data_IF_618485505678
#
_entry.id   IF_618485505678
#
_cell.length_a   1.000
_cell.length_b   1.000
_cell.length_c   1.000
_cell.angle_alpha   90.00
_cell.angle_beta   90.00
_cell.angle_gamma   90.00
#
_symmetry.space_group_name_H-M   'P 1'
#
loop_
_entity.id
_entity.type
_entity.pdbx_description
1 polymer ?
#
# COMPACT_ATOMS: atom_id res chain seq x y z
N UNK A 1 -29.13 -29.33 1.80
CA UNK A 1 -28.50 -28.47 1.16
C UNK A 1 -27.66 -27.42 2.00
N UNK A 2 -26.06 -27.99 1.81
CA UNK A 2 -25.07 -27.97 2.48
C UNK A 2 -25.07 -25.91 2.22
N UNK A 3 -25.26 -25.02 3.19
CA UNK A 3 -25.24 -23.73 2.83
C UNK A 3 -23.82 -23.56 3.48
N UNK A 4 -22.53 -23.19 2.73
CA UNK A 4 -20.98 -22.86 2.98
C UNK A 4 -21.38 -21.89 3.52
N UNK A 5 -20.98 -21.44 4.95
CA UNK A 5 -21.02 -20.20 5.33
C UNK A 5 -20.06 -19.98 5.39
N UNK A 6 -19.59 -18.91 4.69
CA UNK A 6 -18.04 -18.39 3.62
C UNK A 6 -17.88 -17.39 5.18
N UNK A 7 -17.32 -17.47 6.02
CA UNK A 7 -16.92 -16.73 6.67
C UNK A 7 -16.31 -15.26 6.34
N UNK A 8 -16.97 -13.96 6.68
CA UNK A 8 -16.98 -12.48 6.08
C UNK A 8 -15.53 -12.28 5.68
N UNK A 9 -15.24 -11.92 4.75
CA UNK A 9 -13.70 -11.62 4.76
C UNK A 9 -13.55 -10.53 4.73
N UNK A 10 -12.63 -10.59 5.85
CA UNK A 10 -12.18 -9.18 7.14
C UNK A 10 -11.79 -8.37 5.75
N UNK A 11 -12.49 -6.90 6.42
CA UNK A 11 -11.81 -5.51 5.35
C UNK A 11 -10.56 -5.54 5.41
N UNK A 12 -9.76 -6.26 6.54
CA UNK A 12 -7.87 -6.09 6.46
C UNK A 12 -7.89 -6.82 5.01
N UNK A 13 -8.42 -7.73 4.66
CA UNK A 13 -7.71 -8.97 3.55
C UNK A 13 -8.53 -8.12 2.07
N UNK A 14 -9.81 -7.64 2.46
CA UNK A 14 -10.38 -6.46 1.23
C UNK A 14 -9.11 -6.02 0.93
N UNK A 15 -9.16 -5.23 1.46
CA UNK A 15 -7.96 -3.63 1.47
C UNK A 15 -6.50 -4.22 1.26
N UNK A 16 -5.92 -5.47 1.41
CA UNK A 16 -4.38 -5.97 1.27
C UNK A 16 -4.95 -6.32 -0.17
N UNK A 17 -6.11 -7.09 -1.06
CA UNK A 17 -6.33 -7.46 -2.31
C UNK A 17 -6.38 -6.05 -3.21
N UNK A 18 -7.47 -5.17 -2.50
CA UNK A 18 -7.35 -3.84 -3.40
C UNK A 18 -6.12 -3.11 -3.87
N UNK A 19 -5.17 -2.89 -2.47
CA UNK A 19 -3.92 -2.74 -2.93
C UNK A 19 -2.93 -3.56 -3.61
N UNK A 20 -2.99 -4.64 -4.08
CA UNK A 20 -2.57 -5.75 -4.80
C UNK A 20 -3.01 -5.58 -6.34
N UNK A 21 -4.38 -5.46 -6.18
CA UNK A 21 -5.03 -4.84 -7.83
C UNK A 21 -4.49 -3.40 -8.20
N UNK A 22 -4.57 -3.14 -7.31
CA UNK A 22 -3.94 -1.44 -7.62
C UNK A 22 -2.69 -1.39 -8.45
N UNK A 23 -1.54 -2.33 -7.41
CA UNK A 23 -0.73 -2.02 -7.90
C UNK A 23 -0.29 -2.86 -9.46
N UNK A 24 -0.94 -3.89 -9.16
CA UNK A 24 -1.22 -4.80 -10.93
C UNK A 24 -1.09 -4.11 -11.92
N UNK A 25 -2.85 -2.83 -12.05
CA UNK A 25 -3.36 -2.05 -12.46
C UNK A 25 -1.78 -1.05 -13.03
N UNK A 26 -1.63 -0.40 -12.22
CA UNK A 26 -0.53 -0.03 -12.19
C UNK A 26 0.96 -0.13 -13.56
N UNK A 27 0.74 -1.46 -12.64
CA UNK A 27 1.91 -2.13 -13.41
C UNK A 27 1.79 -2.58 -15.03
N UNK A 28 0.80 -2.77 -15.39
CA UNK A 28 -0.10 -3.19 -16.50
C UNK A 28 0.11 -2.19 -17.45
N UNK A 29 -0.32 -0.90 -16.61
CA UNK A 29 -0.21 0.79 -17.51
C UNK A 29 1.31 0.98 -17.51
N UNK A 30 1.93 0.70 -17.18
CA UNK A 30 3.51 1.37 -16.88
C UNK A 30 4.12 0.20 -17.99
N UNK A 31 3.61 -1.29 -18.33
CA UNK A 31 4.13 -1.60 -19.53
C UNK A 31 3.55 -1.13 -20.71
N UNK A 32 2.17 -1.48 -20.65
CA UNK A 32 1.84 -0.52 -22.12
C UNK A 32 2.55 0.76 -22.21
N UNK A 33 3.03 1.21 -21.64
CA UNK A 33 3.53 2.78 -22.25
C UNK A 33 4.45 2.67 -22.66
N UNK A 34 5.82 1.68 -21.90
CA UNK A 34 7.11 0.91 -22.48
C UNK A 34 7.03 0.65 -23.75
N UNK A 35 6.04 -0.45 -23.84
CA UNK A 35 5.95 -1.22 -25.16
C UNK A 35 5.40 -0.01 -26.48
N UNK A 36 4.46 0.87 -26.27
CA UNK A 36 4.04 1.75 -26.96
C UNK A 36 5.54 2.90 -27.68
N UNK A 37 6.48 2.84 -26.78
CA UNK A 37 7.47 3.94 -26.78
C UNK A 37 8.85 3.05 -27.23
N UNK A 38 8.87 1.85 -26.74
CA UNK A 38 9.90 0.54 -27.74
C UNK A 38 9.00 0.40 -29.29
N UNK A 39 7.98 0.51 -29.57
CA UNK A 39 7.57 0.38 -30.89
C UNK A 39 7.64 1.62 -31.57
N UNK A 40 7.21 2.81 -30.87
CA UNK A 40 7.87 4.12 -31.63
C UNK A 40 9.65 4.17 -32.45
N UNK A 41 10.38 3.39 -31.07
CA UNK A 41 11.57 3.68 -31.50
C UNK A 41 11.67 2.42 -32.90
N UNK A 42 11.29 1.70 -32.75
CA UNK A 42 11.27 0.64 -33.85
C UNK A 42 11.25 0.56 -35.07
N UNK A 43 9.66 1.59 -35.12
CA UNK A 43 9.09 1.88 -36.27
C UNK A 43 10.06 3.70 -36.65
N UNK A 44 11.11 4.26 -35.72
CA UNK A 44 11.81 4.91 -36.31
C UNK A 44 13.51 4.56 -37.15
N UNK A 45 13.96 3.47 -36.31
CA UNK A 45 14.41 2.55 -36.91
C UNK A 45 15.04 1.70 -37.87
N UNK A 46 13.83 1.16 -38.23
CA UNK A 46 13.41 0.22 -39.12
C UNK A 46 11.50 0.58 -40.42
N UNK A 47 11.93 1.21 -40.55
CA UNK A 47 10.54 2.17 -41.22
C UNK A 47 9.47 0.88 -42.10
N UNK A 48 10.62 0.18 -42.71
CA UNK A 48 10.18 -1.35 -43.49
C UNK A 48 9.58 -2.04 -42.54
N UNK A 49 9.34 -1.92 -41.28
CA UNK A 49 8.83 -2.72 -40.44
C UNK A 49 7.80 -2.30 -40.21
N UNK A 50 7.23 -0.82 -40.23
CA UNK A 50 6.18 -0.26 -39.54
C UNK A 50 4.92 -0.79 -39.70
N UNK A 51 4.58 -1.10 -40.95
CA UNK A 51 2.94 -1.72 -41.69
C UNK A 51 2.66 -2.85 -40.92
N UNK A 52 4.00 -3.57 -40.80
CA UNK A 52 3.96 -5.08 -39.97
C UNK A 52 3.75 -5.02 -38.37
N UNK A 53 3.90 -4.56 -37.75
CA UNK A 53 4.01 -3.59 -36.11
C UNK A 53 2.89 -3.04 -36.09
N UNK A 54 2.33 -2.54 -37.15
CA UNK A 54 0.99 -1.58 -36.77
C UNK A 54 0.07 -2.76 -37.16
N UNK A 55 -0.28 -3.73 -38.11
CA UNK A 55 -1.06 -4.91 -38.13
C UNK A 55 -1.18 -5.36 -37.20
N UNK A 56 0.14 -6.22 -36.77
CA UNK A 56 0.11 -7.02 -35.60
C UNK A 56 -0.13 -7.06 -34.31
N UNK A 57 0.60 -5.84 -33.76
CA UNK A 57 0.78 -5.00 -32.56
C UNK A 57 -0.06 -3.84 -31.95
N UNK A 58 -0.14 -2.83 -32.72
CA UNK A 58 -0.79 -1.60 -32.47
C UNK A 58 -2.54 -1.34 -33.04
N UNK A 59 -2.59 -1.92 -33.97
CA UNK A 59 -4.03 -1.34 -34.48
C UNK A 59 -4.88 -2.36 -33.32
N UNK A 60 -6.09 -1.70 -33.46
CA UNK A 60 -7.74 -2.06 -32.54
C UNK A 60 -7.73 -3.71 -32.74
N UNK A 61 -7.61 -4.02 -33.61
CA UNK A 61 -8.18 -5.49 -34.03
C UNK A 61 -7.15 -6.41 -33.47
N UNK A 62 -5.88 -6.03 -33.55
CA UNK A 62 -4.97 -6.75 -33.02
C UNK A 62 -5.36 -8.05 -32.04
N UNK A 63 -5.35 -9.18 -31.99
CA UNK A 63 -4.61 -10.03 -31.01
C UNK A 63 -4.52 -9.95 -30.16
N UNK A 64 -3.27 -8.85 -30.00
CA UNK A 64 -2.70 -8.42 -28.94
C UNK A 64 -3.20 -7.59 -28.24
N UNK A 65 -3.52 -6.51 -28.57
CA UNK A 65 -4.52 -5.22 -28.41
C UNK A 65 -5.58 -6.01 -27.70
N UNK A 66 -6.36 -6.73 -28.09
CA UNK A 66 -7.55 -7.46 -27.49
C UNK A 66 -7.12 -7.75 -26.16
N UNK A 67 -6.50 -9.11 -26.19
CA UNK A 67 -5.66 -9.64 -24.56
C UNK A 67 -5.13 -8.92 -24.11
N UNK A 68 -4.50 -7.55 -24.22
CA UNK A 68 -3.83 -6.54 -23.52
C UNK A 68 -5.29 -5.93 -22.61
N UNK A 69 -6.03 -5.31 -23.42
CA UNK A 69 -6.87 -4.45 -22.93
C UNK A 69 -8.26 -5.43 -21.73
N UNK A 70 -8.63 -6.81 -22.48
CA UNK A 70 -8.97 -7.73 -21.11
C UNK A 70 -8.46 -7.68 -20.25
N UNK A 71 -7.02 -8.04 -20.58
CA UNK A 71 -6.59 -8.21 -19.12
C UNK A 71 -6.33 -7.21 -18.45
N UNK A 72 -6.46 -6.05 -18.37
CA UNK A 72 -6.42 -4.65 -17.82
C UNK A 72 -8.21 -4.43 -17.57
N UNK A 73 -8.87 -4.50 -18.20
CA UNK A 73 -10.24 -4.78 -17.67
C UNK A 73 -11.23 -5.77 -16.65
N UNK A 74 -9.88 -7.21 -16.93
CA UNK A 74 -10.36 -7.87 -16.02
C UNK A 74 -9.98 -7.35 -14.21
N UNK A 75 -8.74 -7.32 -14.57
CA UNK A 75 -7.89 -6.52 -13.07
C UNK A 75 -9.17 -5.15 -12.43
N UNK A 76 -9.41 -3.75 -13.46
CA UNK A 76 -10.46 -3.58 -13.06
C UNK A 76 -11.51 -3.32 -12.38
N UNK A 77 -11.91 -4.40 -12.92
CA UNK A 77 -13.17 -5.20 -12.67
C UNK A 77 -12.95 -5.41 -11.28
N UNK A 78 -12.15 -6.64 -11.45
CA UNK A 78 -11.87 -7.15 -9.86
C UNK A 78 -11.89 -6.18 -8.57
N UNK A 79 -10.58 -5.17 -8.96
CA UNK A 79 -10.61 -3.93 -8.36
C UNK A 79 -12.29 -3.59 -7.75
N UNK A 80 -13.01 -3.25 -8.69
CA UNK A 80 -14.24 -2.49 -8.43
C UNK A 80 -15.15 -3.50 -7.68
N UNK A 81 -15.20 -4.38 -7.96
CA UNK A 81 -15.56 -5.84 -7.05
C UNK A 81 -15.26 -5.45 -5.30
N UNK A 82 -14.20 -5.58 -5.07
CA UNK A 82 -13.54 -5.30 -3.95
C UNK A 82 -13.82 -4.14 -3.32
N UNK A 83 -13.62 -2.93 -3.79
CA UNK A 83 -14.47 -1.52 -3.40
C UNK A 83 -15.55 -1.95 -3.09
N UNK A 84 -16.88 -2.51 -3.78
CA UNK A 84 -18.11 -2.29 -3.61
C UNK A 84 -18.26 -3.25 -2.28
N UNK A 85 -17.42 -4.43 -2.14
CA UNK A 85 -17.33 -5.39 -1.27
C UNK A 85 -16.69 -4.47 0.20
N UNK A 86 -16.11 -3.49 0.04
CA UNK A 86 -15.56 -2.75 1.20
C UNK A 86 -16.40 -1.54 1.13
N UNK A 87 -17.24 -1.08 0.83
CA UNK A 87 -18.18 -0.28 0.87
C UNK A 87 -19.41 -0.86 1.35
N UNK A 88 -19.63 -1.44 1.23
CA UNK A 88 -21.13 -2.55 1.91
C UNK A 88 -20.77 -3.22 2.94
N UNK A 89 -19.21 -3.24 3.64
CA UNK A 89 -18.88 -3.64 4.91
C UNK A 89 -19.15 -2.56 6.07
N UNK A 90 -19.21 -1.21 5.40
CA UNK A 90 -19.28 0.03 6.09
C UNK A 90 -21.02 0.76 6.24
N UNK A 91 -21.65 0.10 5.23
CA UNK A 91 -23.22 -0.03 5.27
C UNK A 91 -23.76 0.22 6.65
N UNK A 92 -24.77 1.18 7.04
CA UNK A 92 -25.58 1.04 8.08
C UNK A 92 -26.55 0.25 7.68
N UNK A 93 -27.13 -0.29 8.85
CA UNK A 93 -28.27 -1.48 8.94
C UNK A 93 -29.67 -0.67 8.34
N UNK A 94 -29.50 0.04 8.52
CA UNK A 94 -30.82 1.16 8.49
C UNK A 94 -31.00 1.62 6.79
N UNK A 95 -31.94 1.21 5.73
CA UNK A 95 -32.47 1.16 4.52
C UNK A 95 -32.00 2.96 3.76
N UNK A 96 -32.43 3.49 4.68
CA UNK A 96 -32.50 5.11 4.48
C UNK A 96 -31.37 5.76 4.28
N UNK A 97 -30.63 5.41 5.59
CA UNK A 97 -29.16 5.85 5.52
C UNK A 97 -28.25 4.83 4.35
N UNK A 98 -28.31 4.13 4.15
CA UNK A 98 -27.50 2.86 3.30
C UNK A 98 -28.15 3.63 2.04
N UNK A 99 -29.12 3.76 1.61
CA UNK A 99 -29.03 4.46 -0.02
C UNK A 99 -28.67 5.85 -0.03
N UNK A 100 -28.67 6.67 0.74
CA UNK A 100 -28.43 7.94 1.06
C UNK A 100 -26.16 7.68 0.52
N UNK A 101 -25.65 6.87 1.82
CA UNK A 101 -24.38 6.20 1.49
C UNK A 101 -24.32 6.04 -0.30
N UNK A 102 -25.17 4.87 -0.31
CA UNK A 102 -24.67 4.62 -1.66
C UNK A 102 -24.70 4.95 -2.69
N UNK A 103 -25.37 6.56 -2.67
CA UNK A 103 -25.42 7.93 -3.78
C UNK A 103 -23.99 8.04 -4.06
N UNK A 104 -23.18 8.12 -2.88
CA UNK A 104 -21.93 8.80 -2.55
C UNK A 104 -20.87 8.24 -3.66
N UNK A 105 -20.11 8.42 -4.77
CA UNK A 105 -19.54 8.26 -5.36
C UNK A 105 -17.83 7.57 -4.50
N UNK A 106 -17.33 6.51 -5.06
CA UNK A 106 -15.87 6.55 -4.67
C UNK A 106 -14.86 7.70 -4.96
N UNK A 107 -13.85 7.75 -4.42
CA UNK A 107 -12.82 9.09 -4.78
C UNK A 107 -11.72 8.01 -5.46
N UNK A 108 -10.67 8.68 -6.28
CA UNK A 108 -9.35 8.37 -6.64
C UNK A 108 -8.39 7.78 -4.92
N UNK A 109 -8.85 8.22 -3.80
CA UNK A 109 -8.16 7.80 -2.87
C UNK A 109 -8.76 7.08 -1.94
N UNK A 110 -9.95 7.33 -1.70
CA UNK A 110 -10.91 6.67 -0.33
C UNK A 110 -12.70 6.18 -0.91
N UNK A 111 -13.32 4.89 -0.21
CA UNK A 111 -14.05 4.41 -0.33
C UNK A 111 -15.51 5.12 -1.22
N UNK A 112 -15.23 6.70 -0.76
CA UNK A 112 -16.30 7.61 -0.74
C UNK A 112 -15.57 9.12 -1.16
N UNK A 113 -16.58 9.62 -1.85
CA UNK A 113 -15.69 11.03 -1.64
C UNK A 113 -16.55 12.06 -0.36
N UNK A 114 -14.53 12.47 -0.19
CA UNK A 114 -14.69 13.26 1.35
C UNK A 114 -15.48 14.19 1.33
N UNK A 115 -15.83 14.73 0.69
CA UNK A 115 -16.86 16.40 0.80
C UNK A 115 -17.96 15.69 1.05
N UNK A 116 -18.69 14.70 0.03
CA UNK A 116 -19.99 14.54 0.14
C UNK A 116 -20.13 13.41 1.40
N UNK A 117 -18.88 12.60 1.51
CA UNK A 117 -19.23 12.05 2.65
C UNK A 117 -19.30 12.57 4.46
N UNK A 118 -18.35 13.73 4.61
CA UNK A 118 -18.67 15.12 5.31
C UNK A 118 -19.62 15.44 5.32
N UNK A 119 -20.58 16.09 4.33
CA UNK A 119 -21.81 16.70 4.42
C UNK A 119 -23.00 15.56 5.02
N UNK A 120 -22.85 14.36 4.76
CA UNK A 120 -23.18 13.12 5.27
C UNK A 120 -23.37 13.07 6.57
N UNK A 121 -21.98 12.77 7.19
CA UNK A 121 -21.48 12.86 8.18
C UNK A 121 -22.72 13.67 9.51
N UNK A 122 -22.64 15.12 8.84
CA UNK A 122 -22.52 16.24 9.61
C UNK A 122 -23.75 15.91 9.83
N UNK A 123 -25.19 15.05 9.21
CA UNK A 123 -26.42 15.43 9.53
C UNK A 123 -26.59 14.58 10.85
N UNK A 124 -27.40 14.48 11.85
CA UNK A 124 -27.76 13.85 12.80
C UNK A 124 -28.25 12.58 12.65
N UNK A 125 -27.47 11.93 13.70
CA UNK A 125 -27.91 10.35 13.47
C UNK A 125 -26.82 9.13 12.02
N UNK A 126 -26.29 10.49 11.48
CA UNK A 126 -25.67 9.57 10.69
C UNK A 126 -24.46 9.10 10.84
N UNK A 127 -24.29 7.89 10.96
CA UNK A 127 -23.10 6.61 11.38
C UNK A 127 -22.94 5.59 10.40
N UNK A 128 -21.88 5.50 10.00
CA UNK A 128 -21.30 4.51 9.13
C UNK A 128 -21.31 3.10 9.78
N UNK A 129 -21.56 2.18 9.05
CA UNK A 129 -21.51 0.65 9.55
C UNK A 129 -20.86 0.22 11.01
N UNK A 130 -20.38 -0.73 11.49
CA UNK A 130 -19.13 -1.18 12.33
C UNK A 130 -18.00 -0.97 11.61
N UNK A 131 -16.95 0.03 11.84
CA UNK A 131 -15.93 -0.44 11.33
C UNK A 131 -14.85 -1.10 13.09
N UNK A 132 -14.22 -1.97 12.69
CA UNK A 132 -12.99 -2.93 13.20
C UNK A 132 -12.22 -1.33 13.83
N UNK A 133 -12.55 -0.80 14.48
CA UNK A 133 -11.86 1.05 14.83
C UNK A 133 -10.65 0.19 14.61
N UNK A 134 -9.42 0.68 13.90
CA UNK A 134 -7.95 0.76 14.23
C UNK A 134 -8.14 1.26 15.44
N UNK A 135 -7.36 0.06 16.69
CA UNK A 135 -6.46 0.69 17.88
C UNK A 135 -6.11 1.86 17.20
N UNK A 136 -5.78 3.05 16.88
CA UNK A 136 -4.47 3.92 17.06
C UNK A 136 -3.53 3.05 18.15
N UNK A 137 -2.12 2.81 17.82
CA UNK A 137 -1.26 2.76 18.83
C UNK A 137 -1.23 4.04 19.30
N UNK A 138 -1.54 4.39 20.99
CA UNK A 138 -1.07 5.44 21.76
C UNK A 138 0.12 5.78 21.75
N UNK A 139 0.53 6.57 20.83
CA UNK A 139 2.32 6.78 20.96
C UNK A 139 2.11 8.41 21.77
N UNK A 140 1.16 8.28 22.12
CA UNK A 140 1.55 9.46 23.22
C UNK A 140 3.21 8.64 24.01
N UNK A 141 4.11 9.81 23.74
CA UNK A 141 5.67 9.74 24.33
C UNK A 141 5.35 10.23 26.04
N UNK A 142 4.57 9.38 27.18
CA UNK A 142 4.98 9.25 28.47
C UNK A 142 6.56 10.34 28.86
N UNK A 143 6.73 11.31 28.15
CA UNK A 143 7.95 11.82 29.02
C UNK A 143 8.05 11.59 30.29
N UNK A 144 8.90 10.88 31.24
CA UNK A 144 8.79 10.70 32.72
C UNK A 144 8.55 12.19 33.60
N UNK A 145 7.94 12.27 33.85
CA UNK A 145 8.32 13.68 34.70
C UNK A 145 9.46 13.32 35.93
N UNK A 146 10.10 14.28 35.69
CA UNK A 146 11.75 14.62 36.48
C UNK A 146 10.66 15.18 37.93
N UNK A 147 10.82 14.36 38.52
CA UNK A 147 10.46 14.37 40.39
C UNK A 147 12.03 15.47 40.67
N UNK A 148 11.29 17.13 40.58
CA UNK A 148 12.20 17.70 41.84
C UNK A 148 12.66 17.12 43.20
N UNK A 149 13.31 16.87 42.97
CA UNK A 149 14.36 16.61 44.56
C UNK A 149 14.47 17.86 45.29
N UNK A 150 14.00 17.87 46.47
CA UNK A 150 14.28 19.00 47.42
C UNK A 150 15.31 18.51 48.01
N UNK A 151 16.67 18.97 47.64
CA UNK A 151 18.05 19.17 48.68
C UNK A 151 17.20 19.53 50.07
N UNK A 152 18.09 18.90 51.01
CA UNK A 152 17.79 19.16 52.36
C UNK A 152 19.48 17.95 53.03
N UNK A 153 19.97 18.98 53.49
CA UNK A 153 21.69 19.23 54.11
C UNK A 153 21.47 17.67 55.21
N UNK A 154 22.84 16.75 55.09
CA UNK A 154 23.38 16.45 56.22
C UNK A 154 23.44 16.34 57.57
N UNK A 155 23.94 15.50 58.30
CA UNK A 155 24.63 14.14 58.48
C UNK A 155 23.71 13.49 59.62
N UNK A 156 24.30 12.18 59.45
CA UNK A 156 24.71 11.17 60.49
C UNK A 156 25.59 10.19 60.09
N UNK A 157 26.53 9.70 60.67
CA UNK A 157 27.52 8.25 60.77
C UNK A 157 26.59 7.12 61.79
N UNK A 158 26.81 6.11 61.23
CA UNK A 158 27.71 5.01 61.65
C UNK A 158 27.74 3.32 60.77
N UNK A 159 28.51 2.39 59.91
CA UNK A 159 28.66 1.22 59.86
C UNK A 159 27.38 0.26 60.20
N UNK A 160 27.60 -1.31 59.15
CA UNK A 160 28.33 -1.65 58.35
C UNK A 160 27.71 -3.02 57.69
N UNK A 161 28.48 -3.48 56.68
CA UNK A 161 29.15 -4.76 56.72
C UNK A 161 28.09 -5.72 55.43
N UNK A 162 28.60 -5.64 54.58
CA UNK A 162 28.12 -7.38 53.90
C UNK A 162 27.80 -7.29 52.47
N UNK A 163 29.31 -8.32 51.29
CA UNK A 163 28.76 -9.02 50.46
C UNK A 163 29.01 -7.88 48.90
N UNK A 164 30.57 -7.89 47.89
CA UNK A 164 31.07 -9.06 47.72
C UNK A 164 29.60 -8.94 46.21
N UNK A 165 30.59 -8.75 44.24
CA UNK A 165 31.14 -9.00 43.60
C UNK A 165 29.55 -8.39 42.61
N UNK A 166 29.52 -8.41 41.29
CA UNK A 166 30.46 -8.85 40.76
C UNK A 166 30.73 -7.72 38.94
N UNK A 167 31.36 -7.92 38.31
CA UNK A 167 31.40 -6.63 37.01
C UNK A 167 30.16 -6.96 36.21
N UNK A 168 30.52 -5.64 35.54
CA UNK A 168 29.86 -5.46 34.08
C UNK A 168 30.03 -6.53 32.67
N UNK A 169 28.99 -6.50 31.97
CA UNK A 169 29.92 -6.21 30.62
C UNK A 169 28.54 -5.87 29.49
N UNK A 170 28.84 -4.60 29.29
CA UNK A 170 28.27 -4.18 28.01
C UNK A 170 28.82 -4.44 26.56
N UNK A 171 28.24 -4.79 25.31
CA UNK A 171 28.91 -5.49 24.16
C UNK A 171 28.22 -4.82 23.32
N UNK A 172 28.15 -3.35 22.58
CA UNK A 172 27.66 -3.04 21.36
C UNK A 172 29.16 -3.84 20.60
N UNK A 173 28.46 -4.25 19.15
CA UNK A 173 29.31 -4.47 18.39
C UNK A 173 28.65 -3.58 16.84
N UNK A 174 28.43 -2.63 16.99
CA UNK A 174 28.77 -1.98 15.03
C UNK A 174 29.71 -2.84 14.61
N UNK A 175 29.45 -3.43 13.41
CA UNK A 175 30.15 -3.93 12.12
C UNK A 175 29.84 -2.84 11.17
N UNK A 176 30.94 -2.27 10.41
CA UNK A 176 31.26 -0.81 9.78
C UNK A 176 30.48 -1.37 8.07
N UNK A 177 29.75 -0.19 7.55
CA UNK A 177 29.72 0.44 5.88
C UNK A 177 30.99 0.20 5.34
N UNK A 178 30.96 -0.42 4.10
CA UNK A 178 32.04 -0.18 3.18
C UNK A 178 31.49 -0.27 1.73
N UNK A 179 31.37 0.69 1.35
CA UNK A 179 31.09 0.75 -0.26
C UNK A 179 31.99 0.66 -1.89
N UNK A 180 31.55 0.64 -2.90
CA UNK A 180 31.92 -0.14 -4.05
C UNK A 180 32.99 0.68 -4.17
N UNK A 181 33.76 -0.18 -4.93
CA UNK A 181 34.06 0.97 -6.73
C UNK A 181 34.15 -0.29 -7.90
N UNK A 182 33.60 0.57 -9.57
CA UNK A 182 33.62 0.31 -10.16
C UNK A 182 34.87 -0.12 -10.78
N UNK A 183 34.66 -0.85 -12.38
CA UNK A 183 35.69 -1.08 -13.19
C UNK A 183 35.82 -2.45 -13.86
N UNK A 184 36.15 -2.96 -14.89
CA UNK A 184 35.95 -2.13 -16.13
C UNK A 184 35.60 -2.88 -17.39
N UNK A 185 35.11 -2.53 -18.56
CA UNK A 185 34.60 -3.37 -20.00
C UNK A 185 35.94 -3.22 -20.52
N UNK A 186 36.16 -4.54 -21.32
CA UNK A 186 36.86 -4.43 -22.47
C UNK A 186 36.09 -5.26 -23.57
N UNK A 187 36.46 -5.11 -24.55
CA UNK A 187 36.03 -5.50 -26.19
C UNK A 187 36.35 -5.91 -26.65
N UNK A 188 35.89 -6.62 -28.18
CA UNK A 188 36.49 -8.02 -28.77
C UNK A 188 37.75 -7.58 -29.75
N UNK A 189 38.45 -8.23 -30.13
CA UNK A 189 39.18 -8.54 -31.20
C UNK A 189 38.68 -8.97 -32.61
N UNK A 190 38.81 -8.72 -33.80
CA UNK A 190 38.69 -9.04 -34.50
C UNK A 190 39.76 -9.32 -35.69
N UNK A 191 40.11 -10.13 -36.10
CA UNK A 191 41.13 -10.52 -36.91
C UNK A 191 40.80 -11.88 -38.00
N UNK A 192 40.22 -11.78 -39.20
CA UNK A 192 40.94 -11.95 -41.01
C UNK A 192 40.59 -13.64 -40.62
#
# INVERSE_FOLDING_TARGET
MNGQFRPPVSDSSLRQLERTLGTITHGLLVQRQAFIEGVNRVRALCPEAGPAVQEHLVDVQTDFRGKSDALLQFVCGKRAEVLADRRKAVEPADPSRKRALQAIPPSSSHLFDEDLLGKWVSQPGQVLGHYPARKRPLSTPHLPQVKKYKTSNRPHFHQGQGGSGTKAKISSKRGPFQSKPRGNRTKPDRAQ
#
